data_IF_700131460326
#
_entry.id   IF_700131460326
#
_cell.length_a   1.000
_cell.length_b   1.000
_cell.length_c   1.000
_cell.angle_alpha   90.00
_cell.angle_beta   90.00
_cell.angle_gamma   90.00
#
_symmetry.space_group_name_H-M   'P 1'
#
loop_
_entity.id
_entity.type
_entity.pdbx_description
1 polymer ?
#
# COMPACT_ATOMS: atom_id res chain seq x y z
N UNK A 1 -3.69 -0.67 -9.98
CA UNK A 1 -2.44 -0.18 -10.46
C UNK A 1 -1.75 0.97 -9.63
N UNK A 2 -0.99 0.90 -8.56
CA UNK A 2 -0.46 1.61 -7.36
C UNK A 2 0.90 2.18 -8.26
N UNK A 3 1.42 3.32 -7.53
CA UNK A 3 2.46 4.03 -7.90
C UNK A 3 2.81 4.16 -6.63
N UNK A 4 4.78 4.49 -6.23
CA UNK A 4 5.77 4.94 -4.63
C UNK A 4 4.69 6.51 -4.80
N UNK A 5 4.41 6.46 -3.55
CA UNK A 5 3.76 7.67 -2.85
C UNK A 5 2.46 7.80 -3.07
N UNK A 6 1.97 6.76 -3.38
CA UNK A 6 0.48 6.49 -3.21
C UNK A 6 0.08 5.51 -1.89
N UNK A 7 -1.33 6.81 -1.51
CA UNK A 7 -1.76 6.00 -0.04
C UNK A 7 -2.70 4.89 -0.53
N UNK A 8 -1.79 3.77 0.51
CA UNK A 8 -3.48 2.43 0.25
C UNK A 8 -3.69 2.34 1.60
N UNK A 9 -4.81 1.48 1.57
CA UNK A 9 -5.32 0.77 2.46
C UNK A 9 -5.42 -1.27 2.71
N UNK A 10 -4.66 -1.65 3.54
CA UNK A 10 -5.10 -3.34 3.32
C UNK A 10 -6.54 -3.62 3.99
N UNK A 11 -6.89 -4.65 2.65
CA UNK A 11 -8.15 -5.23 2.60
C UNK A 11 -8.66 -5.99 4.15
N UNK A 12 -7.46 -6.50 4.79
CA UNK A 12 -8.23 -7.55 5.69
C UNK A 12 -8.25 -6.69 6.99
N UNK A 13 -7.66 -5.77 7.23
CA UNK A 13 -7.45 -5.23 8.70
C UNK A 13 -7.58 -3.46 8.56
N UNK A 14 -7.55 -3.00 7.45
CA UNK A 14 -7.94 -1.81 7.37
C UNK A 14 -6.36 -1.07 7.46
N UNK A 15 -5.30 -1.68 7.89
CA UNK A 15 -4.27 -0.84 7.98
C UNK A 15 -3.67 -0.04 7.17
N UNK A 16 -2.81 0.97 6.92
CA UNK A 16 -2.67 2.03 6.07
C UNK A 16 -1.34 2.58 6.10
N UNK A 17 -0.95 2.37 4.57
CA UNK A 17 0.84 2.53 4.07
C UNK A 17 0.72 3.22 3.25
N UNK A 18 1.86 3.51 2.91
CA UNK A 18 2.55 4.16 1.23
C UNK A 18 3.16 3.51 0.67
N UNK A 19 2.98 3.01 -0.18
CA UNK A 19 3.58 2.39 -1.75
C UNK A 19 5.04 2.79 -1.78
N UNK A 20 6.20 2.42 -1.72
CA UNK A 20 7.54 2.79 -1.56
C UNK A 20 8.51 1.94 -2.89
N UNK A 21 8.02 0.97 -3.12
CA UNK A 21 8.08 0.71 -4.63
C UNK A 21 7.87 -0.44 -5.00
N UNK A 22 7.99 -1.12 -6.71
CA UNK A 22 7.07 -1.55 -7.16
C UNK A 22 7.83 -2.73 -7.95
N UNK A 23 7.44 -3.68 -8.33
CA UNK A 23 8.16 -5.12 -8.30
C UNK A 23 7.33 -5.81 -9.16
N UNK A 24 6.82 -5.75 -10.84
CA UNK A 24 5.81 -6.25 -11.38
C UNK A 24 4.63 -6.45 -10.74
N UNK A 25 4.08 -7.36 -10.12
CA UNK A 25 2.46 -7.33 -9.71
C UNK A 25 2.68 -6.93 -7.82
N UNK A 26 4.15 -6.93 -7.59
CA UNK A 26 4.07 -6.98 -6.21
C UNK A 26 4.56 -5.36 -5.45
N UNK A 27 4.07 -4.96 -4.46
CA UNK A 27 4.19 -3.38 -3.79
C UNK A 27 4.88 -3.52 -2.70
N UNK A 28 5.92 -3.10 -2.61
CA UNK A 28 6.21 -2.64 -1.36
C UNK A 28 5.93 -1.38 -0.63
N UNK A 29 5.20 -1.72 0.61
CA UNK A 29 4.32 -1.01 1.72
C UNK A 29 5.25 -0.76 2.71
N UNK A 30 5.22 0.76 2.84
CA UNK A 30 5.51 1.12 4.14
C UNK A 30 4.31 1.30 5.32
N UNK A 31 4.02 0.49 6.35
CA UNK A 31 3.05 0.65 7.17
C UNK A 31 2.83 1.73 7.99
N UNK A 32 2.01 1.82 8.57
CA UNK A 32 1.71 2.79 9.98
C UNK A 32 2.50 2.64 10.88
N UNK A 33 2.80 1.00 11.21
CA UNK A 33 3.62 1.08 12.27
C UNK A 33 4.88 0.49 12.28
N UNK A 34 5.56 1.09 11.60
CA UNK A 34 7.10 0.95 10.83
C UNK A 34 7.47 -0.27 10.37
N UNK A 35 6.15 -1.23 9.99
CA UNK A 35 6.80 -2.37 9.16
C UNK A 35 6.70 -2.40 7.53
N UNK A 36 7.40 -2.88 7.60
CA UNK A 36 7.84 -2.87 5.56
C UNK A 36 7.69 -4.76 4.88
N UNK A 37 6.44 -4.22 4.28
CA UNK A 37 5.84 -5.84 3.59
C UNK A 37 5.79 -5.71 2.04
N UNK A 38 5.59 -6.37 1.06
CA UNK A 38 5.35 -6.77 0.30
C UNK A 38 3.66 -7.01 -0.49
N UNK A 39 2.83 -6.51 -0.60
CA UNK A 39 1.80 -6.74 -0.85
C UNK A 39 1.25 -7.30 -2.62
N UNK A 40 0.35 -8.34 -2.90
CA UNK A 40 -0.23 -8.00 -4.10
C UNK A 40 -1.59 -6.88 -4.51
N UNK A 41 -1.45 -6.16 -5.59
CA UNK A 41 -2.67 -5.63 -5.37
C UNK A 41 -4.43 -6.05 -5.13
N UNK A 42 -4.37 -6.88 -5.16
CA UNK A 42 -5.50 -7.97 -4.97
C UNK A 42 -5.82 -7.76 -3.42
N UNK A 43 -5.05 -7.24 -2.51
CA UNK A 43 -5.23 -7.14 -1.19
C UNK A 43 -5.07 -5.54 -0.62
N UNK A 44 -4.77 -4.56 -1.78
CA UNK A 44 -5.14 -3.16 -1.48
C UNK A 44 -5.90 -2.60 -2.29
N UNK A 45 -6.42 -1.71 -1.53
CA UNK A 45 -7.36 0.02 -1.83
C UNK A 45 -6.82 1.16 -1.75
N UNK A 46 -6.97 1.82 -2.68
CA UNK A 46 -6.05 3.47 -3.02
C UNK A 46 -7.13 3.88 -1.49
N UNK A 47 -6.08 4.60 -0.90
CA UNK A 47 -6.89 5.98 0.09
C UNK A 47 -7.05 7.01 -0.33
N UNK A 48 -7.93 7.43 -0.60
CA UNK A 48 -8.28 9.27 -1.00
C UNK A 48 -7.41 9.68 0.29
N UNK A 49 -6.35 10.85 -0.17
CA UNK A 49 -5.37 11.98 0.13
C UNK A 49 -6.97 13.06 0.34
N UNK A 50 -7.57 13.08 1.41
CA UNK A 50 -8.43 13.97 1.89
C UNK A 50 -7.61 15.60 1.66
N UNK A 51 -7.94 15.82 0.64
CA UNK A 51 -7.46 17.64 0.01
C UNK A 51 -7.86 18.12 0.78
#
# INVERSE_FOLDING_TARGET
MFKPGECVVYTRDGARGIVIAVNGEWYQIFWEDTFVSWEKAEVLTKAEQLS
#
